data_IF_946262981400
#
_entry.id   IF_946262981400
#
_cell.length_a   1.000
_cell.length_b   1.000
_cell.length_c   1.000
_cell.angle_alpha   90.00
_cell.angle_beta   90.00
_cell.angle_gamma   90.00
#
_symmetry.space_group_name_H-M   'P 1'
#
loop_
_entity.id
_entity.type
_entity.pdbx_description
1 polymer ?
#
# COMPACT_ATOMS: atom_id res chain seq x y z
N UNK A 1 -17.03 8.87 14.21
CA UNK A 1 -19.01 8.29 13.25
C UNK A 1 -18.44 7.88 12.30
N UNK A 2 -18.47 6.58 12.39
CA UNK A 2 -18.14 5.87 10.50
C UNK A 2 -19.56 6.05 9.94
N UNK A 3 -19.24 6.65 9.00
CA UNK A 3 -20.50 6.07 8.03
C UNK A 3 -20.15 4.73 7.15
N UNK A 4 -21.39 3.87 7.57
CA UNK A 4 -21.36 2.58 6.76
C UNK A 4 -22.04 3.20 5.62
N UNK A 5 -20.78 2.50 4.34
CA UNK A 5 -21.12 2.71 2.91
C UNK A 5 -21.86 1.43 2.41
N UNK A 6 -23.19 1.24 2.11
CA UNK A 6 -23.46 0.16 1.95
C UNK A 6 -23.16 -0.63 0.64
N UNK A 7 -22.85 -1.78 0.25
CA UNK A 7 -22.32 -2.39 -0.76
C UNK A 7 -22.59 -2.27 -1.64
N UNK A 8 -21.95 -1.96 -3.22
CA UNK A 8 -22.58 -2.06 -4.62
C UNK A 8 -22.71 -4.14 -5.18
N UNK A 9 -24.11 -3.80 -6.03
CA UNK A 9 -24.29 -5.00 -6.55
C UNK A 9 -23.24 -5.21 -7.11
N UNK A 10 -22.36 -6.35 -7.72
CA UNK A 10 -21.96 -7.55 -8.41
C UNK A 10 -22.58 -7.06 -10.09
N UNK A 11 -21.76 -5.97 -10.79
CA UNK A 11 -21.82 -5.78 -12.30
C UNK A 11 -21.03 -7.54 -12.92
N UNK A 12 -21.78 -7.37 -14.08
CA UNK A 12 -21.40 -8.50 -15.24
C UNK A 12 -19.68 -7.80 -15.53
N UNK A 13 -18.90 -7.71 -15.10
CA UNK A 13 -17.72 -6.56 -15.60
C UNK A 13 -16.62 -7.35 -16.78
N UNK A 14 -17.00 -6.67 -17.83
CA UNK A 14 -16.23 -6.66 -19.31
C UNK A 14 -14.93 -6.02 -19.35
N UNK A 15 -14.09 -7.05 -19.52
CA UNK A 15 -12.83 -6.61 -19.30
C UNK A 15 -12.59 -5.05 -20.08
N UNK A 16 -12.05 -3.88 -18.89
CA UNK A 16 -12.10 -2.33 -19.81
C UNK A 16 -10.13 -2.29 -19.66
N UNK A 17 -9.86 -1.75 -20.62
CA UNK A 17 -8.69 -1.00 -20.83
C UNK A 17 -8.88 0.45 -20.14
N UNK A 18 -7.39 1.33 -19.71
CA UNK A 18 -7.63 2.15 -18.97
C UNK A 18 -6.15 2.61 -18.93
N UNK A 19 -6.12 3.82 -19.45
CA UNK A 19 -4.89 4.96 -19.46
C UNK A 19 -4.49 5.59 -18.37
N UNK A 20 -3.97 5.02 -17.06
CA UNK A 20 -3.96 5.11 -15.56
C UNK A 20 -2.77 5.07 -15.27
N UNK A 21 -2.43 6.05 -14.20
CA UNK A 21 -1.24 6.07 -13.65
C UNK A 21 -0.73 4.66 -12.54
N UNK A 22 0.47 4.20 -12.48
CA UNK A 22 0.86 3.53 -11.97
C UNK A 22 -0.23 3.37 -10.12
N UNK A 23 0.13 4.88 -9.66
CA UNK A 23 -0.93 5.10 -8.53
C UNK A 23 -2.30 4.81 -8.48
N UNK A 24 -2.93 5.03 -9.37
CA UNK A 24 -4.31 4.57 -10.31
C UNK A 24 -4.82 3.09 -9.92
N UNK A 25 -3.86 2.78 -10.80
CA UNK A 25 -3.33 1.20 -10.96
C UNK A 25 -3.22 0.25 -9.69
N UNK A 26 -2.88 0.76 -8.53
CA UNK A 26 -2.99 0.13 -7.23
C UNK A 26 -3.83 0.54 -6.81
N UNK A 27 -4.73 1.28 -6.80
CA UNK A 27 -5.65 1.86 -6.22
C UNK A 27 -7.15 1.25 -6.67
N UNK A 28 -7.43 0.80 -8.14
CA UNK A 28 -8.30 -0.22 -8.54
C UNK A 28 -7.45 -1.59 -8.43
N UNK A 29 -6.40 -2.29 -8.05
CA UNK A 29 -6.51 -3.46 -7.70
C UNK A 29 -6.97 -3.27 -5.82
N UNK A 30 -6.71 -2.39 -4.88
CA UNK A 30 -6.88 -2.14 -3.73
C UNK A 30 -8.13 -2.84 -3.91
N UNK A 31 -9.29 -1.81 -4.69
CA UNK A 31 -10.57 -1.65 -4.67
C UNK A 31 -11.09 -3.55 -5.42
N UNK A 32 -10.92 -4.22 -6.33
CA UNK A 32 -10.47 -5.09 -6.35
C UNK A 32 -10.12 -6.40 -5.12
N UNK A 33 -8.99 -5.94 -4.71
CA UNK A 33 -8.87 -6.66 -3.00
C UNK A 33 -10.20 -6.50 -2.16
N UNK A 34 -10.79 -5.80 -2.37
CA UNK A 34 -11.78 -5.83 -1.43
C UNK A 34 -11.58 -5.31 0.35
N UNK A 35 -10.38 -4.83 0.27
CA UNK A 35 -10.19 -3.80 1.49
C UNK A 35 -10.67 -3.36 2.69
N UNK A 36 -10.61 -3.62 3.70
CA UNK A 36 -11.06 -3.40 4.95
C UNK A 36 -10.47 -2.54 5.76
N UNK A 37 -9.20 -1.85 5.80
CA UNK A 37 -8.78 -0.55 6.27
C UNK A 37 -7.99 -0.32 5.96
N UNK A 38 -7.61 1.11 4.94
CA UNK A 38 -6.48 1.88 5.07
C UNK A 38 -6.21 2.87 5.31
N UNK A 39 -4.78 3.86 5.62
CA UNK A 39 -3.82 3.85 6.94
C UNK A 39 -3.31 5.04 6.09
N UNK A 40 -2.98 5.96 6.07
CA UNK A 40 -1.86 7.36 5.31
C UNK A 40 -1.95 8.19 6.02
N UNK A 41 -0.51 8.74 5.94
CA UNK A 41 0.48 9.92 6.29
C UNK A 41 1.25 10.64 5.27
N UNK A 42 1.26 11.78 4.52
CA UNK A 42 1.47 12.36 3.67
C UNK A 42 2.74 12.50 3.40
N UNK A 43 3.74 11.69 2.38
CA UNK A 43 4.91 11.55 1.78
C UNK A 43 5.09 11.61 0.33
N UNK A 44 5.24 12.34 -0.44
CA UNK A 44 5.63 12.33 -2.07
C UNK A 44 6.68 10.87 -2.11
N UNK A 45 6.69 10.06 -2.98
CA UNK A 45 5.45 9.98 -3.87
C UNK A 45 4.32 9.00 -3.73
N UNK A 46 4.34 8.60 -2.96
CA UNK A 46 3.61 7.15 -2.19
C UNK A 46 1.67 7.98 -2.01
N UNK A 47 1.92 8.96 -1.62
CA UNK A 47 0.63 9.73 -1.30
C UNK A 47 -0.45 9.49 -2.12
N UNK A 48 0.22 9.61 -3.67
CA UNK A 48 -0.88 9.66 -4.70
C UNK A 48 -1.59 8.71 -4.80
N UNK A 49 -1.48 7.17 -4.51
CA UNK A 49 -1.84 5.87 -4.11
C UNK A 49 -3.42 6.09 -3.32
N UNK A 50 -2.53 6.65 -1.88
CA UNK A 50 -3.67 7.58 -0.85
C UNK A 50 -4.97 8.37 -1.24
N UNK A 51 -4.71 9.39 -2.44
CA UNK A 51 -5.42 10.15 -3.13
C UNK A 51 -6.72 9.74 -3.56
N UNK A 52 -5.70 8.32 -4.51
CA UNK A 52 -6.72 7.58 -5.70
C UNK A 52 -7.66 6.97 -4.65
N UNK A 53 -7.21 6.21 -3.50
CA UNK A 53 -7.67 5.04 -2.71
C UNK A 53 -9.13 5.92 -1.97
N UNK A 54 -8.78 7.19 -1.46
CA UNK A 54 -9.68 8.31 -0.83
C UNK A 54 -10.70 8.42 -1.98
N UNK A 55 -10.42 9.05 -2.70
CA UNK A 55 -11.54 9.44 -4.19
C UNK A 55 -12.31 8.18 -4.32
N UNK A 56 -12.00 6.51 -4.34
CA UNK A 56 -12.49 5.58 -4.52
C UNK A 56 -13.60 5.25 -3.44
N UNK A 57 -13.20 5.43 -2.43
CA UNK A 57 -13.99 5.22 -0.72
C UNK A 57 -14.93 6.54 -1.26
N UNK A 58 -14.82 7.45 -0.87
CA UNK A 58 -15.66 9.00 -1.19
C UNK A 58 -16.62 8.99 -2.23
N UNK A 59 -16.56 8.49 -3.59
CA UNK A 59 -17.11 7.54 -4.68
C UNK A 59 -18.22 6.87 -4.71
N UNK A 60 -18.05 5.92 -3.63
CA UNK A 60 -18.70 4.59 -2.87
C UNK A 60 -18.31 3.09 -4.25
N UNK A 61 -17.69 3.58 -4.45
CA UNK A 61 -16.60 2.51 -5.26
C UNK A 61 -15.85 1.36 -4.51
N UNK A 62 -15.72 1.54 -3.18
CA UNK A 62 -14.68 0.67 -1.81
C UNK A 62 -15.61 1.59 -0.96
N UNK A 63 -15.64 0.25 0.40
CA UNK A 63 -16.20 0.19 1.70
C UNK A 63 -15.39 -0.32 2.26
N UNK A 64 -14.14 0.98 2.98
CA UNK A 64 -13.26 0.76 3.90
C UNK A 64 -13.07 1.83 4.71
N UNK A 65 -12.44 1.44 5.97
CA UNK A 65 -11.86 2.78 6.77
C UNK A 65 -11.05 3.23 6.10
N UNK A 66 -10.75 4.55 5.93
CA UNK A 66 -9.86 5.49 5.47
C UNK A 66 -9.04 6.83 6.77
N UNK A 67 -8.47 6.00 7.47
CA UNK A 67 -7.82 6.43 9.03
C UNK A 67 -6.34 7.35 8.59
N UNK A 68 -6.42 8.80 8.87
CA UNK A 68 -5.11 9.86 8.83
C UNK A 68 -4.31 9.19 10.15
N UNK A 69 -3.61 9.17 9.63
CA UNK A 69 -2.71 8.36 10.68
C UNK A 69 -1.54 10.20 11.35
N UNK A 70 -1.25 10.45 12.55
CA UNK A 70 -0.44 11.60 13.00
C UNK A 70 1.09 11.57 12.49
N UNK A 71 1.37 10.78 11.85
CA UNK A 71 3.35 9.93 11.21
C UNK A 71 3.33 8.77 10.68
N UNK A 72 4.15 8.17 10.17
CA UNK A 72 3.95 6.71 9.38
C UNK A 72 4.13 5.29 10.65
N UNK A 73 5.00 5.89 11.98
CA UNK A 73 5.36 4.92 12.87
C UNK A 73 3.75 4.39 13.32
N UNK A 74 2.98 5.90 13.64
CA UNK A 74 1.57 5.54 13.87
C UNK A 74 0.80 4.85 12.79
N UNK A 75 0.83 4.77 11.76
CA UNK A 75 0.41 4.68 10.24
C UNK A 75 0.40 2.87 9.94
N UNK A 76 2.02 2.55 10.17
CA UNK A 76 2.04 1.17 10.19
C UNK A 76 1.71 0.64 11.45
N UNK A 77 1.50 1.14 12.74
CA UNK A 77 1.03 0.41 13.71
C UNK A 77 -0.64 0.49 13.70
N UNK A 78 -1.43 1.59 13.30
CA UNK A 78 -2.49 0.89 12.99
C UNK A 78 -3.01 -0.21 11.99
N UNK A 79 -2.61 0.12 11.06
CA UNK A 79 -2.86 -1.36 10.14
C UNK A 79 -2.26 -2.86 10.30
N UNK A 80 -0.79 -2.64 11.33
CA UNK A 80 -0.80 -3.78 11.64
C UNK A 80 -1.50 -4.83 12.85
N UNK A 81 -1.76 -3.79 13.82
CA UNK A 81 -3.39 -4.03 14.24
C UNK A 81 -4.15 -4.17 13.96
N UNK A 82 -5.03 -4.11 12.74
CA UNK A 82 -6.00 -3.72 12.12
C UNK A 82 -5.68 -5.48 11.49
N UNK A 83 -5.04 -5.39 11.20
CA UNK A 83 -4.43 -7.20 10.23
C UNK A 83 -4.37 -8.20 11.46
N UNK A 84 -4.52 -7.85 12.36
CA UNK A 84 -4.09 -8.87 13.60
C UNK A 84 -5.40 -9.70 13.77
N UNK A 85 -6.38 -8.32 13.61
CA UNK A 85 -8.11 -8.71 13.92
C UNK A 85 -8.79 -8.99 12.95
N UNK A 86 -8.42 -9.55 12.08
CA UNK A 86 -8.65 -10.17 10.76
C UNK A 86 -9.15 -9.05 9.85
N UNK A 87 -8.75 -8.16 9.80
CA UNK A 87 -9.24 -7.45 8.90
C UNK A 87 -7.72 -7.07 7.36
N UNK A 88 -8.21 -6.92 5.98
CA UNK A 88 -7.41 -6.95 4.74
C UNK A 88 -6.92 -5.13 5.06
N UNK A 89 -5.90 -5.44 5.42
CA UNK A 89 -5.02 -3.64 5.18
C UNK A 89 -4.48 -3.43 4.15
N UNK A 90 -4.10 -2.01 3.95
CA UNK A 90 -2.81 -1.07 3.17
C UNK A 90 -2.61 0.01 4.14
N UNK A 91 -1.17 0.15 3.58
CA UNK A 91 -0.85 1.14 3.88
C UNK A 91 0.25 1.96 2.83
N UNK A 92 1.59 2.61 2.81
CA UNK A 92 2.50 2.89 2.12
C UNK A 92 3.41 4.01 3.25
N UNK A 93 4.98 4.23 2.41
CA UNK A 93 5.43 5.28 2.70
C UNK A 93 6.44 5.52 1.48
N UNK A 94 7.62 6.21 1.68
CA UNK A 94 8.28 7.19 0.61
C UNK A 94 9.55 7.25 1.56
N UNK A 95 10.90 7.19 1.47
CA UNK A 95 12.22 7.21 1.95
C UNK A 95 12.09 7.23 3.29
N UNK A 96 12.48 8.99 4.16
CA UNK A 96 12.37 9.07 5.20
C UNK A 96 10.90 8.35 5.83
N UNK A 97 10.39 8.33 5.43
CA UNK A 97 8.78 8.33 6.05
C UNK A 97 8.89 6.72 6.33
N UNK A 98 9.51 5.67 5.45
CA UNK A 98 9.71 4.73 5.82
C UNK A 98 10.66 4.12 6.74
N UNK A 99 11.80 5.17 7.25
CA UNK A 99 12.65 4.77 8.26
C UNK A 99 12.04 5.15 9.08
N UNK A 100 10.92 6.13 9.47
CA UNK A 100 10.29 6.61 10.94
C UNK A 100 9.78 5.61 11.10
N UNK A 101 8.98 4.80 10.31
CA UNK A 101 8.25 3.00 10.58
C UNK A 101 9.40 2.51 11.19
N UNK A 102 10.30 2.26 11.13
CA UNK A 102 11.01 1.34 11.23
C UNK A 102 10.77 0.08 11.79
N UNK A 103 10.47 0.94 13.30
CA UNK A 103 10.29 -0.06 14.78
C UNK A 103 9.05 -1.24 14.30
N UNK A 104 8.08 -0.20 13.91
CA UNK A 104 6.97 -1.12 13.14
C UNK A 104 7.17 -2.35 12.38
N UNK A 105 7.77 -1.80 11.08
CA UNK A 105 8.47 -2.58 9.96
C UNK A 105 9.29 -3.87 10.70
N UNK A 106 10.31 -3.93 11.36
CA UNK A 106 10.87 -5.05 12.42
C UNK A 106 9.82 -6.03 12.68
N UNK A 107 9.00 -5.39 13.49
CA UNK A 107 8.04 -6.13 14.44
C UNK A 107 7.21 -6.61 13.31
N UNK A 108 6.30 -6.32 12.32
CA UNK A 108 5.32 -7.21 11.27
C UNK A 108 5.75 -8.92 11.28
N UNK A 109 6.59 -8.85 10.65
CA UNK A 109 7.23 -10.33 10.08
C UNK A 109 7.03 -11.01 11.48
N UNK A 110 7.86 -11.02 12.23
CA UNK A 110 7.85 -11.76 13.47
C UNK A 110 6.16 -11.97 14.07
N UNK A 111 5.32 -11.26 13.82
CA UNK A 111 3.71 -11.50 14.17
C UNK A 111 3.27 -11.99 13.37
N UNK A 112 3.85 -12.57 12.46
CA UNK A 112 3.32 -12.88 10.89
C UNK A 112 2.18 -12.83 10.66
N UNK A 113 2.03 -11.13 10.72
CA UNK A 113 0.70 -9.85 10.04
C UNK A 113 0.83 -10.18 8.57
N UNK A 114 0.05 -10.29 8.18
CA UNK A 114 -0.03 -10.50 6.02
C UNK A 114 -0.15 -9.06 5.90
N UNK A 115 0.01 -8.19 5.95
CA UNK A 115 -0.49 -6.85 5.35
C UNK A 115 0.49 -6.47 4.10
N UNK A 116 -0.07 -5.64 3.35
CA UNK A 116 0.64 -5.50 1.88
C UNK A 116 0.65 -4.15 2.25
N UNK A 117 2.08 -3.28 1.85
CA UNK A 117 2.15 -1.92 2.30
C UNK A 117 2.94 -1.83 0.52
N UNK A 118 2.76 -0.13 0.19
CA UNK A 118 3.82 0.52 -1.07
C UNK A 118 4.68 1.10 -0.68
N UNK A 119 5.94 0.91 -1.42
CA UNK A 119 7.08 1.50 -1.19
C UNK A 119 7.23 2.51 -2.24
N UNK A 120 6.51 3.74 -2.02
CA UNK A 120 6.77 5.08 -3.18
C UNK A 120 8.30 4.95 -3.33
N UNK A 121 9.68 4.36 -3.48
CA UNK A 121 10.60 4.59 -3.72
C UNK A 121 10.92 6.11 -3.99
N UNK A 122 11.88 6.58 -2.58
CA UNK A 122 12.23 7.66 -2.90
C UNK A 122 14.02 8.15 -2.05
N UNK A 123 14.54 8.51 -2.74
CA UNK A 123 16.43 9.07 -1.88
C UNK A 123 15.78 9.14 -0.40
N UNK A 124 16.72 8.96 0.30
CA UNK A 124 16.87 9.36 1.60
C UNK A 124 17.29 10.70 1.99
N UNK A 125 16.94 11.29 2.89
CA UNK A 125 17.77 12.75 3.16
C UNK A 125 19.68 12.64 3.58
N UNK A 126 19.98 13.03 3.31
CA UNK A 126 20.29 14.46 3.41
C UNK A 126 20.95 14.95 2.01
N UNK A 127 20.67 16.25 0.73
CA UNK A 127 19.44 17.37 1.01
C UNK A 127 18.36 17.00 1.46
N UNK A 128 17.52 15.65 0.86
CA UNK A 128 16.40 15.15 0.51
C UNK A 128 16.36 15.12 -0.77
N UNK A 129 16.88 14.48 -1.26
CA UNK A 129 16.54 14.25 -3.34
C UNK A 129 14.94 13.83 -3.59
N UNK A 130 14.25 14.42 -4.10
CA UNK A 130 12.90 14.04 -4.24
C UNK A 130 13.45 13.18 -5.73
N UNK A 131 14.32 12.31 -6.13
CA UNK A 131 14.26 11.49 -6.79
C UNK A 131 14.32 10.03 -6.27
N UNK A 132 14.21 9.07 -7.18
CA UNK A 132 14.45 7.46 -6.76
C UNK A 132 15.65 6.93 -6.64
N UNK A 133 15.33 6.33 -5.25
CA UNK A 133 16.64 5.31 -4.56
C UNK A 133 15.93 4.22 -3.76
N UNK A 134 16.74 2.98 -4.47
CA UNK A 134 15.19 1.73 -3.81
C UNK A 134 16.33 1.66 -2.79
N UNK A 135 16.89 2.33 -1.61
CA UNK A 135 17.37 2.00 0.01
C UNK A 135 16.42 2.19 0.96
N UNK A 136 15.26 2.97 0.26
CA UNK A 136 14.36 2.44 1.48
C UNK A 136 13.71 1.31 1.78
N UNK A 137 13.07 0.37 0.81
CA UNK A 137 12.72 -0.37 0.29
C UNK A 137 13.42 -1.50 0.62
N UNK A 138 14.78 -1.12 0.40
CA UNK A 138 16.01 -2.24 0.26
C UNK A 138 16.48 -2.66 1.86
N UNK A 139 16.32 -1.21 2.69
CA UNK A 139 16.31 -1.29 4.60
C UNK A 139 15.80 -2.20 4.70
N UNK A 140 14.65 -2.46 4.49
CA UNK A 140 13.83 -4.11 5.50
C UNK A 140 14.24 -5.44 4.98
N UNK A 141 15.27 -5.73 3.84
CA UNK A 141 15.51 -6.87 3.17
C UNK A 141 15.99 -8.35 3.81
N UNK A 142 16.17 -7.99 5.35
CA UNK A 142 16.93 -8.61 6.49
C UNK A 142 15.96 -9.36 7.56
N UNK A 143 14.50 -8.50 7.63
CA UNK A 143 13.85 -8.38 8.70
C UNK A 143 12.51 -9.02 8.65
N UNK A 144 12.76 -10.13 6.82
CA UNK A 144 11.19 -10.78 6.95
C UNK A 144 10.15 -10.50 5.90
N UNK A 145 10.41 -9.17 5.47
CA UNK A 145 9.65 -8.38 4.47
C UNK A 145 10.02 -9.39 3.42
N UNK A 146 8.57 -9.74 2.89
CA UNK A 146 8.68 -9.66 0.74
C UNK A 146 8.80 -8.63 0.05
N UNK A 147 9.37 -8.48 -0.72
CA UNK A 147 10.18 -7.24 -1.06
C UNK A 147 9.92 -7.53 -3.16
N UNK A 148 8.84 -6.75 -4.02
CA UNK A 148 8.40 -6.83 -5.48
C UNK A 148 9.05 -5.38 -6.12
N UNK A 149 9.47 -5.43 -6.99
CA UNK A 149 9.64 -4.23 -7.93
C UNK A 149 8.60 -4.29 -8.86
N UNK A 150 8.29 -3.25 -9.02
CA UNK A 150 6.77 -2.80 -10.32
C UNK A 150 7.13 -1.83 -11.31
N UNK A 151 7.28 -2.11 -12.33
CA UNK A 151 7.77 -1.41 -13.40
C UNK A 151 6.70 -0.57 -14.56
N UNK A 152 5.58 -1.23 -14.71
CA UNK A 152 4.16 -0.48 -15.38
C UNK A 152 3.17 -0.71 -14.74
N UNK A 153 2.28 0.50 -15.10
CA UNK A 153 0.73 0.13 -14.43
C UNK A 153 0.38 -0.52 -14.46
N UNK A 154 0.18 -1.82 -15.45
CA UNK A 154 -0.15 -2.96 -15.46
C UNK A 154 0.20 -4.10 -14.33
N UNK A 155 1.76 -4.09 -14.25
CA UNK A 155 2.26 -4.78 -13.04
C UNK A 155 1.78 -4.53 -12.10
N UNK A 156 1.53 -2.88 -11.78
CA UNK A 156 1.43 -2.29 -10.16
C UNK A 156 -0.31 -3.11 -9.75
N UNK A 157 -1.09 -2.80 -10.87
CA UNK A 157 -2.57 -3.56 -10.80
C UNK A 157 -2.13 -5.35 -10.47
N UNK A 158 -1.75 -6.08 -11.36
CA UNK A 158 -1.35 -7.50 -11.42
C UNK A 158 -1.08 -7.65 -9.57
N UNK A 159 0.70 -7.11 -9.29
CA UNK A 159 1.39 -7.54 -8.36
C UNK A 159 0.46 -7.09 -7.35
N UNK A 160 -0.40 -6.55 -6.93
CA UNK A 160 -1.07 -5.77 -5.33
C UNK A 160 -1.82 -6.99 -5.65
N UNK A 161 -2.72 -7.16 -7.04
CA UNK A 161 -3.30 -9.11 -6.54
C UNK A 161 -2.60 -9.78 -5.84
N UNK A 162 -1.53 -9.84 -6.83
CA UNK A 162 -0.72 -11.30 -6.45
C UNK A 162 -0.43 -11.49 -4.94
N UNK A 163 0.16 -9.90 -4.43
CA UNK A 163 0.49 -9.51 -3.32
C UNK A 163 0.07 -10.17 -2.12
N UNK A 164 -1.45 -9.88 -2.26
CA UNK A 164 -2.56 -10.15 -1.30
C UNK A 164 -2.44 -11.67 -1.14
N UNK A 165 -2.89 -12.27 -3.01
CA UNK A 165 -3.00 -13.90 -2.75
C UNK A 165 -1.49 -14.28 -1.85
N UNK A 166 -0.07 -13.74 -2.25
CA UNK A 166 1.26 -14.85 -1.43
C UNK A 166 0.90 -14.03 -0.06
N UNK A 167 1.10 -12.60 0.39
CA UNK A 167 1.21 -12.80 1.94
C UNK A 167 0.33 -12.92 2.93
N UNK A 168 -1.09 -13.32 2.33
CA UNK A 168 -2.32 -13.79 3.41
C UNK A 168 -2.15 -15.50 2.96
N UNK A 169 -1.54 -16.51 1.92
CA UNK A 169 -1.69 -17.62 2.05
C UNK A 169 -1.28 -18.48 3.41
N UNK A 170 -1.90 -19.39 4.24
CA UNK A 170 -1.74 -19.66 5.15
C UNK A 170 -0.15 -20.14 5.65
N UNK A 171 0.50 -20.91 4.55
CA UNK A 171 1.71 -21.22 4.41
C UNK A 171 2.97 -20.28 4.17
N UNK A 172 2.52 -19.09 3.51
CA UNK A 172 3.12 -18.14 3.64
C UNK A 172 3.31 -17.18 5.05
N UNK A 173 1.87 -16.10 5.22
CA UNK A 173 1.82 -15.70 6.16
C UNK A 173 2.52 -14.52 6.48
N UNK A 174 3.27 -13.86 5.93
CA UNK A 174 4.09 -13.03 6.01
C UNK A 174 3.73 -11.21 5.22
N UNK A 175 4.35 -10.56 5.52
CA UNK A 175 3.89 -9.02 4.80
C UNK A 175 4.88 -8.84 3.87
N UNK A 176 4.29 -8.09 2.88
CA UNK A 176 5.08 -7.86 1.54
C UNK A 176 4.82 -6.39 1.34
N UNK A 177 6.45 -5.77 1.01
CA UNK A 177 6.45 -4.87 0.10
C UNK A 177 6.34 -4.57 -1.28
N UNK A 178 5.67 -3.82 -1.44
CA UNK A 178 5.28 -3.22 -3.47
C UNK A 178 6.23 -2.13 -2.98
N UNK A 179 7.48 -2.42 -4.14
CA UNK A 179 8.35 -1.47 -4.44
C UNK A 179 8.02 -0.57 -5.85
N UNK A 180 8.07 0.72 -6.08
CA UNK A 180 7.54 1.39 -7.03
C UNK A 180 8.25 2.34 -7.41
N UNK A 181 8.83 3.09 -8.02
CA UNK A 181 9.94 3.96 -8.76
C UNK A 181 8.99 5.01 -8.41
N UNK A 182 9.51 6.13 -7.94
CA UNK A 182 8.95 7.64 -7.44
C UNK A 182 8.93 8.29 -8.71
N UNK A 183 7.79 9.07 -9.38
CA UNK A 183 7.87 9.75 -10.34
C UNK A 183 7.97 9.03 -11.87
N UNK A 184 8.72 7.60 -11.74
CA UNK A 184 8.64 6.89 -12.85
C UNK A 184 6.99 6.55 -13.16
N UNK A 185 6.75 5.69 -12.31
CA UNK A 185 5.82 4.69 -12.34
C UNK A 185 4.57 5.36 -11.58
N UNK A 186 4.84 5.78 -10.26
CA UNK A 186 3.66 6.37 -9.34
C UNK A 186 2.82 7.73 -10.09
N UNK A 187 3.41 7.96 -11.66
CA UNK A 187 3.52 9.52 -12.18
C UNK A 187 2.99 8.96 -13.33
N UNK A 188 3.08 7.90 -14.27
CA UNK A 188 3.11 7.35 -15.64
C UNK A 188 2.31 6.66 -15.98
#
# INVERSE_FOLDING_TARGET
MAVVTPAARAATEEDKELLISGSEAVAEALTLADLDVVTAYPIRPYDTVMQAIAKKISGGQLVAEYIVAEGEHSQFEIVKHASTVGARVFCGSSGVGWMYAMECLVVTPPLRVPMVALVGNRALDDPGAFGVEHNDALVVRDVGWMLCWIDTSQEALDTTLIAYRVAEDRRVFLPLAISADGAFLTHS
#
